data_IF_666246563763
#
_entry.id   IF_666246563763
#
_cell.length_a   1.000
_cell.length_b   1.000
_cell.length_c   1.000
_cell.angle_alpha   90.00
_cell.angle_beta   90.00
_cell.angle_gamma   90.00
#
_symmetry.space_group_name_H-M   'P 1'
#
loop_
_entity.id
_entity.type
_entity.pdbx_description
1 polymer ?
#
# COMPACT_ATOMS: atom_id res chain seq x y z
N UNK A 1 3.01 4.91 1.79
CA UNK A 1 2.30 6.06 0.88
C UNK A 1 4.14 6.11 0.51
N UNK A 2 4.29 6.30 -0.40
CA UNK A 2 5.84 6.58 -0.92
C UNK A 2 5.65 7.94 -1.15
N UNK A 3 6.62 8.76 -0.53
CA UNK A 3 7.10 10.53 -0.91
C UNK A 3 8.19 10.92 -1.55
N UNK A 4 8.60 9.55 -1.95
CA UNK A 4 10.28 10.24 -2.56
C UNK A 4 10.36 11.31 -3.70
N UNK A 5 11.65 11.45 -4.17
CA UNK A 5 11.65 12.60 -5.16
C UNK A 5 11.15 12.20 -6.69
N UNK A 6 10.53 10.84 -6.95
CA UNK A 6 10.50 10.42 -8.18
C UNK A 6 8.98 11.12 -8.20
N UNK A 7 8.23 10.96 -7.22
CA UNK A 7 6.73 10.78 -6.81
C UNK A 7 6.25 12.80 -6.87
N UNK A 8 5.78 13.16 -8.24
CA UNK A 8 5.49 14.65 -8.56
C UNK A 8 3.96 14.85 -7.91
N UNK A 9 4.23 16.32 -7.80
CA UNK A 9 3.01 16.56 -7.01
C UNK A 9 1.65 16.27 -7.26
N UNK A 10 1.21 15.79 -8.98
CA UNK A 10 0.10 15.23 -9.24
C UNK A 10 0.29 13.89 -8.78
N UNK A 11 1.41 13.15 -9.03
CA UNK A 11 1.06 11.51 -8.37
C UNK A 11 1.30 11.34 -6.68
N UNK A 12 1.53 12.33 -6.02
CA UNK A 12 1.36 12.63 -4.72
C UNK A 12 -0.02 13.01 -4.43
N UNK A 13 -0.46 13.49 -5.01
CA UNK A 13 -2.27 14.07 -4.91
C UNK A 13 -3.24 12.93 -5.06
N UNK A 14 -2.92 12.39 -6.49
CA UNK A 14 -3.54 10.90 -6.30
C UNK A 14 -3.47 9.67 -5.55
N UNK A 15 -2.27 9.44 -5.11
CA UNK A 15 -1.99 8.78 -3.51
C UNK A 15 -2.65 9.35 -2.76
N UNK A 16 -2.88 10.55 -2.35
CA UNK A 16 -3.35 11.08 -1.19
C UNK A 16 -4.83 10.64 -1.12
N UNK A 17 -5.59 11.36 -2.52
CA UNK A 17 -7.03 10.68 -3.05
C UNK A 17 -7.38 9.70 -2.89
N UNK A 18 -6.56 8.64 -3.42
CA UNK A 18 -7.13 7.03 -3.14
C UNK A 18 -7.23 6.56 -1.78
N UNK A 19 -5.68 7.28 -1.08
CA UNK A 19 -5.68 6.97 0.71
C UNK A 19 -6.96 7.26 1.44
N UNK A 20 -7.67 8.39 1.34
CA UNK A 20 -8.97 9.49 1.44
C UNK A 20 -9.85 8.68 1.79
N UNK A 21 -10.12 8.10 0.26
CA UNK A 21 -11.28 7.59 -0.05
C UNK A 21 -11.52 6.10 0.38
N UNK A 22 -10.50 5.62 1.12
CA UNK A 22 -10.26 3.91 1.33
C UNK A 22 -9.78 4.31 3.33
N UNK A 23 -9.48 5.39 3.53
CA UNK A 23 -10.05 6.05 4.77
C UNK A 23 -10.97 5.94 5.41
N UNK A 24 -11.97 6.83 4.49
CA UNK A 24 -13.33 6.71 4.68
C UNK A 24 -14.27 6.23 4.63
N UNK A 25 -14.01 5.25 3.99
CA UNK A 25 -14.72 4.04 3.45
C UNK A 25 -14.17 2.87 4.83
N UNK A 26 -12.94 2.45 5.46
CA UNK A 26 -12.83 1.54 6.69
C UNK A 26 -13.78 2.45 7.83
N UNK A 27 -13.85 3.73 8.17
CA UNK A 27 -14.84 4.28 9.11
C UNK A 27 -16.11 4.10 8.44
N UNK A 28 -16.55 4.20 7.63
CA UNK A 28 -18.13 4.12 7.22
C UNK A 28 -18.22 2.30 7.55
N UNK A 29 -17.82 1.35 7.04
CA UNK A 29 -17.89 0.28 6.72
C UNK A 29 -18.11 -0.73 8.57
N UNK A 30 -16.84 0.02 9.22
CA UNK A 30 -16.55 -0.84 10.32
C UNK A 30 -16.31 0.01 11.50
N UNK A 31 -16.93 -0.71 12.39
CA UNK A 31 -17.14 -0.05 14.12
C UNK A 31 -15.58 0.13 14.95
N UNK A 32 -14.79 -1.12 14.76
CA UNK A 32 -13.28 -0.75 15.21
C UNK A 32 -12.32 -1.41 14.02
N UNK A 33 -11.72 -0.07 13.82
CA UNK A 33 -10.68 -0.02 13.11
C UNK A 33 -9.18 1.04 13.55
N UNK A 34 -8.54 0.24 13.40
CA UNK A 34 -7.09 1.12 13.46
C UNK A 34 -6.19 1.12 12.61
N UNK A 35 -5.58 2.62 12.23
CA UNK A 35 -5.46 2.62 10.62
C UNK A 35 -3.89 3.23 11.10
N UNK A 36 -2.94 2.59 10.79
CA UNK A 36 -1.48 3.11 10.81
C UNK A 36 -0.82 3.81 9.45
N UNK A 37 -0.32 4.70 9.53
CA UNK A 37 0.30 5.57 8.72
C UNK A 37 1.48 5.56 8.12
N UNK A 38 2.40 4.97 7.30
CA UNK A 38 3.58 5.14 7.08
C UNK A 38 3.87 5.58 5.73
N UNK A 39 4.79 6.86 5.94
CA UNK A 39 5.69 7.27 4.86
C UNK A 39 6.75 6.41 4.20
N UNK A 40 7.44 6.63 3.45
CA UNK A 40 8.76 6.44 2.89
C UNK A 40 9.23 7.22 2.00
N UNK A 41 10.91 7.44 1.68
CA UNK A 41 11.52 8.02 0.72
C UNK A 41 12.77 6.98 0.86
N UNK A 42 13.85 7.18 1.43
CA UNK A 42 14.97 6.92 1.69
C UNK A 42 14.95 5.85 2.78
N UNK A 43 14.26 6.08 3.50
CA UNK A 43 13.87 5.72 5.08
C UNK A 43 12.03 5.77 5.32
N UNK A 44 11.86 4.87 5.72
CA UNK A 44 10.33 4.88 6.58
C UNK A 44 9.97 5.66 7.63
N UNK A 45 8.96 6.10 8.23
CA UNK A 45 8.57 6.40 9.07
C UNK A 45 6.81 6.44 9.26
N UNK A 46 6.53 5.92 10.46
CA UNK A 46 4.88 5.84 11.02
C UNK A 46 4.96 7.28 11.46
N UNK A 47 3.72 8.10 11.15
CA UNK A 47 3.30 9.59 10.79
C UNK A 47 1.82 9.17 11.08
N UNK A 48 1.35 10.65 12.16
CA UNK A 48 -0.22 10.74 12.18
C UNK A 48 -1.15 10.99 11.14
N UNK A 49 -2.42 11.40 10.99
CA UNK A 49 -2.87 11.49 9.46
C UNK A 49 -2.23 12.81 9.10
N UNK A 50 -2.52 13.82 9.88
CA UNK A 50 -2.29 14.99 9.76
C UNK A 50 -0.64 15.10 8.97
N UNK A 51 0.02 14.63 9.42
CA UNK A 51 2.00 14.11 8.27
C UNK A 51 1.38 13.65 7.21
N UNK A 52 0.67 12.28 7.45
CA UNK A 52 0.49 11.63 6.14
C UNK A 52 -0.29 12.01 4.97
N UNK A 53 -1.10 13.07 5.21
CA UNK A 53 -1.80 14.18 3.99
C UNK A 53 -1.01 15.26 3.66
N UNK A 54 -0.44 16.09 4.58
CA UNK A 54 -0.42 17.56 4.22
C UNK A 54 1.54 17.56 4.31
N UNK A 55 1.85 16.36 4.93
CA UNK A 55 3.38 16.85 4.96
C UNK A 55 4.24 17.20 3.28
N UNK A 56 5.14 17.43 3.42
CA UNK A 56 5.76 17.65 2.07
C UNK A 56 7.52 17.91 2.00
N UNK A 57 7.43 16.29 2.05
CA UNK A 57 9.16 15.44 2.63
C UNK A 57 8.80 14.84 1.11
N UNK A 58 10.54 14.87 0.90
CA UNK A 58 11.07 14.30 -0.64
C UNK A 58 12.44 14.00 -0.25
N UNK A 59 12.78 12.51 -0.92
CA UNK A 59 14.37 12.01 -0.60
C UNK A 59 14.01 11.00 -1.60
N UNK A 60 15.34 9.82 -1.51
CA UNK A 60 15.46 8.63 -2.45
C UNK A 60 14.45 7.82 -2.05
N UNK A 61 14.53 6.51 -3.11
CA UNK A 61 13.59 5.91 -2.84
C UNK A 61 13.79 4.43 -2.38
N UNK A 62 13.50 3.74 -1.26
CA UNK A 62 13.62 2.73 -0.76
C UNK A 62 12.29 2.08 -0.18
N UNK A 63 11.63 1.22 -0.93
CA UNK A 63 10.67 0.89 -0.48
C UNK A 63 10.66 -0.10 0.57
N UNK A 64 11.68 -1.49 0.68
CA UNK A 64 11.82 -2.48 1.48
C UNK A 64 11.67 -1.30 2.81
N UNK A 65 11.97 -0.52 2.92
CA UNK A 65 11.96 0.53 4.88
C UNK A 65 10.68 0.48 4.90
N UNK A 66 9.65 0.68 3.95
CA UNK A 66 8.22 0.74 4.40
C UNK A 66 7.63 -0.43 5.18
N UNK A 67 8.54 -1.18 4.26
CA UNK A 67 7.76 -3.33 4.30
C UNK A 67 8.51 -3.32 5.86
N UNK A 68 9.28 -3.32 6.10
CA UNK A 68 10.71 -3.93 7.47
C UNK A 68 9.04 -2.90 8.55
N UNK A 69 9.21 -1.28 8.25
CA UNK A 69 8.53 -0.94 9.23
C UNK A 69 7.41 -1.44 9.37
N UNK A 70 6.53 -1.49 8.40
CA UNK A 70 5.11 -2.17 8.62
C UNK A 70 4.72 -3.85 9.60
N UNK A 71 6.43 -4.80 9.11
CA UNK A 71 6.22 -6.00 9.84
C UNK A 71 6.98 -5.42 11.08
N UNK A 72 7.71 -4.71 11.71
CA UNK A 72 7.99 -4.56 12.80
C UNK A 72 6.45 -4.00 14.00
N UNK A 73 6.20 -3.29 13.14
CA UNK A 73 4.69 -2.56 13.67
C UNK A 73 3.50 -3.35 14.01
N UNK A 74 3.30 -4.67 12.80
CA UNK A 74 2.33 -5.95 13.17
C UNK A 74 2.57 -6.90 14.38
N UNK A 75 4.56 -6.84 14.43
CA UNK A 75 4.96 -7.68 15.68
C UNK A 75 4.73 -6.92 16.73
N UNK A 76 4.99 -5.85 16.61
CA UNK A 76 4.69 -4.85 18.30
C UNK A 76 3.82 -4.97 18.65
N UNK A 77 2.42 -4.67 17.73
CA UNK A 77 1.25 -3.91 18.24
C UNK A 77 0.16 -4.95 18.05
N UNK A 78 0.09 -5.55 17.16
CA UNK A 78 -0.70 -6.01 16.24
C UNK A 78 -0.96 -8.04 16.00
N UNK A 79 -1.22 -8.73 16.91
CA UNK A 79 -0.78 -10.21 16.92
C UNK A 79 -1.85 -10.67 15.87
N UNK A 80 -1.78 -11.43 15.36
CA UNK A 80 -2.67 -12.39 14.09
C UNK A 80 -3.70 -13.02 14.72
N UNK A 81 -3.69 -13.37 15.35
CA UNK A 81 -5.10 -13.83 16.90
C UNK A 81 -6.03 -13.41 16.98
N UNK A 82 -5.47 -11.79 17.37
CA UNK A 82 -6.25 -11.04 18.05
C UNK A 82 -6.82 -9.58 16.41
N UNK A 83 -6.21 -9.41 15.19
CA UNK A 83 -6.39 -8.93 14.43
C UNK A 83 -6.71 -8.90 12.88
N UNK A 84 -7.28 -8.52 11.93
CA UNK A 84 -7.60 -8.68 10.68
C UNK A 84 -6.89 -7.33 10.15
N UNK A 85 -5.53 -7.77 9.67
CA UNK A 85 -4.81 -6.98 9.11
C UNK A 85 -4.87 -7.02 7.40
N UNK A 86 -4.73 -5.71 7.04
CA UNK A 86 -4.79 -5.36 5.89
C UNK A 86 -3.63 -4.33 5.55
N UNK A 87 -3.01 -4.34 4.37
CA UNK A 87 -1.83 -3.75 3.83
C UNK A 87 -2.67 -2.72 2.41
N UNK A 88 -1.98 -1.81 2.32
CA UNK A 88 -2.71 -0.71 0.92
C UNK A 88 -1.03 0.01 0.60
N UNK A 89 -0.53 0.06 -0.02
CA UNK A 89 0.92 0.36 -0.96
C UNK A 89 -0.13 1.34 -1.80
N UNK A 90 0.98 2.48 -2.25
CA UNK A 90 0.91 3.38 -3.48
C UNK A 90 2.08 4.10 -3.52
N UNK A 91 2.64 4.12 -5.07
CA UNK A 91 3.76 4.49 -5.36
C UNK A 91 3.99 4.79 -6.73
N UNK A 92 4.81 5.56 -7.68
CA UNK A 92 4.94 5.74 -8.95
C UNK A 92 5.65 4.66 -9.91
N UNK A 93 6.02 3.38 -8.84
CA UNK A 93 6.73 2.34 -9.07
C UNK A 93 8.44 2.16 -9.29
N UNK A 94 8.78 3.45 -8.96
CA UNK A 94 10.44 3.78 -9.20
C UNK A 94 11.20 3.15 -7.97
N UNK A 95 11.86 2.58 -7.95
CA UNK A 95 12.95 2.50 -6.65
C UNK A 95 14.13 1.83 -7.39
N UNK A 96 14.96 1.56 -6.41
CA UNK A 96 16.25 1.44 -6.89
C UNK A 96 16.47 -0.59 -7.43
N UNK A 97 16.85 -0.63 -7.81
CA UNK A 97 17.09 -2.21 -8.58
C UNK A 97 17.57 -3.06 -7.85
N UNK A 98 18.39 -2.51 -6.75
CA UNK A 98 18.97 -3.96 -5.37
C UNK A 98 17.62 -3.92 -4.67
N UNK A 99 16.63 -3.13 -4.76
CA UNK A 99 15.19 -3.53 -3.49
C UNK A 99 14.45 -3.92 -3.58
N UNK A 100 14.33 -4.10 -5.22
CA UNK A 100 12.77 -4.46 -5.28
C UNK A 100 12.65 -5.83 -5.35
N UNK A 101 14.00 -6.90 -5.34
CA UNK A 101 13.97 -8.02 -4.84
C UNK A 101 13.86 -8.22 -3.37
N UNK A 102 14.13 -7.33 -2.80
CA UNK A 102 14.05 -7.29 -1.10
C UNK A 102 12.61 -6.87 -0.66
N UNK A 103 11.85 -6.33 -1.88
CA UNK A 103 10.41 -5.73 -1.43
C UNK A 103 9.30 -7.10 -1.52
N UNK A 104 9.73 -7.87 -2.68
CA UNK A 104 9.09 -9.19 -3.05
C UNK A 104 9.43 -10.33 -2.15
N UNK A 105 10.67 -10.37 -1.65
CA UNK A 105 11.04 -11.37 -0.48
C UNK A 105 9.95 -11.13 0.94
N UNK A 106 10.28 -9.60 1.15
CA UNK A 106 9.46 -8.86 2.60
C UNK A 106 8.03 -9.40 2.44
N UNK A 107 7.31 -9.42 1.00
CA UNK A 107 6.07 -9.46 0.90
C UNK A 107 5.72 -11.21 1.23
N UNK A 108 6.73 -11.95 0.08
CA UNK A 108 6.62 -12.92 0.30
C UNK A 108 6.12 -13.83 1.38
N UNK A 109 7.38 -13.78 1.78
CA UNK A 109 8.01 -14.43 2.98
C UNK A 109 7.34 -14.28 4.25
N UNK A 110 7.20 -12.52 4.65
CA UNK A 110 7.26 -12.10 5.98
C UNK A 110 5.65 -11.55 6.16
N UNK A 111 4.96 -11.10 5.10
CA UNK A 111 3.68 -10.16 5.67
C UNK A 111 2.67 -10.68 4.76
N UNK A 112 2.53 -11.57 3.67
CA UNK A 112 1.66 -11.70 3.23
C UNK A 112 0.80 -13.43 3.97
N UNK A 113 1.77 -13.53 4.72
CA UNK A 113 1.55 -14.88 6.02
C UNK A 113 0.57 -14.36 6.90
N UNK A 114 1.00 -13.04 7.26
CA UNK A 114 0.22 -12.52 8.51
C UNK A 114 -0.91 -11.93 8.45
N UNK A 115 -1.35 -11.51 6.81
CA UNK A 115 -2.47 -10.09 5.89
C UNK A 115 -3.45 -11.07 5.62
N UNK A 116 -4.78 -10.44 5.63
CA UNK A 116 -6.14 -10.93 5.06
C UNK A 116 -5.65 -10.63 3.54
N UNK A 117 -4.95 -9.42 3.94
CA UNK A 117 -5.10 -8.52 2.19
C UNK A 117 -4.27 -7.70 1.40
N UNK A 118 -3.54 -7.70 0.96
CA UNK A 118 -2.58 -6.35 0.65
C UNK A 118 -2.90 -6.07 -0.62
N UNK A 119 -2.88 -5.00 -1.24
CA UNK A 119 -3.16 -4.24 -2.38
C UNK A 119 -1.71 -3.31 -2.62
N UNK A 120 -1.45 -3.04 -3.88
CA UNK A 120 -0.28 -2.25 -4.59
C UNK A 120 -0.86 -1.79 -5.27
N UNK A 121 -0.94 -0.16 -5.18
CA UNK A 121 -1.04 1.26 -6.47
C UNK A 121 -0.14 1.41 -7.16
N UNK A 122 0.36 1.45 -8.31
CA UNK A 122 1.12 2.32 -9.03
C UNK A 122 0.72 3.21 -9.67
N UNK A 123 1.00 4.47 -9.46
CA UNK A 123 0.68 5.81 -9.75
C UNK A 123 1.30 6.19 -11.16
N UNK A 124 1.19 6.07 -12.57
CA UNK A 124 2.15 6.45 -13.40
C UNK A 124 1.35 6.27 -15.15
N UNK A 125 1.33 7.46 -15.52
CA UNK A 125 1.47 7.76 -16.70
C UNK A 125 2.19 7.22 -17.92
N UNK A 126 3.18 6.39 -17.45
CA UNK A 126 4.52 5.68 -17.94
C UNK A 126 4.15 4.33 -18.26
N UNK A 127 4.97 3.65 -18.90
CA UNK A 127 4.54 1.92 -18.74
C UNK A 127 5.48 1.37 -17.57
N UNK A 128 4.51 0.49 -17.14
CA UNK A 128 5.16 -0.50 -15.37
C UNK A 128 6.45 0.15 -15.05
N UNK A 129 7.04 0.59 -13.96
CA UNK A 129 7.88 0.56 -13.17
C UNK A 129 8.85 -1.19 -13.28
N UNK A 130 9.60 -0.88 -12.60
CA UNK A 130 10.76 -2.39 -11.78
C UNK A 130 9.75 -2.87 -10.95
N UNK A 131 9.45 -2.03 -9.61
CA UNK A 131 8.70 -2.79 -8.87
C UNK A 131 7.40 -3.53 -9.04
N UNK A 132 7.12 -3.07 -9.87
CA UNK A 132 5.06 -4.07 -10.57
C UNK A 132 5.87 -5.07 -11.41
N UNK A 133 6.91 -5.18 -11.92
CA UNK A 133 7.44 -6.89 -12.36
C UNK A 133 7.92 -7.90 -11.56
N UNK A 134 8.12 -7.21 -10.79
CA UNK A 134 8.61 -8.64 -8.84
C UNK A 134 7.23 -8.76 -8.51
N UNK A 135 6.29 -7.77 -8.29
CA UNK A 135 5.30 -7.75 -7.75
C UNK A 135 3.77 -8.55 -8.48
N UNK A 136 4.09 -8.29 -9.84
CA UNK A 136 3.48 -9.77 -10.24
C UNK A 136 3.79 -11.06 -10.44
N UNK A 137 4.58 -11.46 -9.91
CA UNK A 137 4.82 -13.01 -9.25
C UNK A 137 3.88 -13.09 -7.85
N UNK A 138 3.70 -12.41 -7.32
CA UNK A 138 3.02 -12.22 -6.11
C UNK A 138 1.38 -12.27 -6.23
N UNK A 139 1.18 -11.42 -7.00
CA UNK A 139 -0.06 -11.85 -7.58
C UNK A 139 -0.65 -13.55 -8.27
N UNK A 140 0.32 -14.39 -8.76
CA UNK A 140 0.48 -15.68 -9.47
C UNK A 140 0.37 -16.59 -8.30
N UNK A 141 1.62 -16.00 -7.02
CA UNK A 141 1.34 -17.34 -6.12
C UNK A 141 0.77 -16.57 -4.71
N UNK A 142 0.02 -15.52 -4.61
CA UNK A 142 -1.36 -15.34 -3.68
C UNK A 142 -2.41 -14.36 -4.42
N UNK A 143 -3.19 -15.51 -5.64
CA UNK A 143 -4.58 -14.42 -5.68
C UNK A 143 -5.42 -13.93 -5.24
N UNK A 144 -5.80 -14.75 -4.25
CA UNK A 144 -6.47 -14.01 -3.32
C UNK A 144 -6.39 -12.97 -1.88
N UNK A 145 -5.17 -13.67 -1.68
CA UNK A 145 -4.30 -12.74 -0.49
C UNK A 145 -3.26 -10.84 -0.93
N UNK A 146 -3.56 -10.99 -2.83
CA UNK A 146 -2.34 -9.96 -2.89
C UNK A 146 -3.22 -9.53 -4.07
N UNK A 147 -3.32 -8.39 -4.37
CA UNK A 147 -3.43 -7.51 -5.81
C UNK A 147 -2.98 -6.31 -6.21
N UNK A 148 -2.99 -6.10 -7.60
CA UNK A 148 -2.22 -4.80 -7.96
C UNK A 148 -3.21 -4.13 -8.85
N UNK A 149 -2.93 -2.70 -9.09
CA UNK A 149 -3.63 -1.94 -10.02
C UNK A 149 -3.00 -0.93 -10.72
N UNK A 150 -3.12 -0.16 -11.38
CA UNK A 150 -2.35 0.81 -12.18
C UNK A 150 -3.48 1.79 -12.24
N UNK A 151 -3.01 3.26 -11.48
CA UNK A 151 -3.65 4.90 -11.87
C UNK A 151 -3.38 5.26 -12.95
N UNK A 152 -3.73 5.99 -14.14
CA UNK A 152 -2.84 6.61 -15.12
C UNK A 152 -3.47 8.81 -14.81
N UNK A 153 -4.63 8.21 -14.11
CA UNK A 153 -5.63 9.22 -13.65
C UNK A 153 -6.52 9.76 -12.64
N UNK A 154 -6.89 11.07 -12.80
CA UNK A 154 -7.61 11.06 -11.45
C UNK A 154 -9.59 10.47 -11.14
N UNK A 155 -9.26 10.19 -12.98
CA UNK A 155 -10.42 9.44 -13.18
C UNK A 155 -10.28 7.68 -12.81
N UNK A 156 -9.41 7.58 -12.68
CA UNK A 156 -8.91 5.51 -12.64
C UNK A 156 -9.32 5.50 -11.07
N UNK A 157 -9.00 6.50 -9.96
CA UNK A 157 -9.60 6.02 -8.86
C UNK A 157 -10.51 5.72 -8.75
N UNK A 158 -11.40 6.26 -8.54
CA UNK A 158 -12.84 5.48 -7.94
C UNK A 158 -13.39 3.90 -8.48
N UNK A 159 -12.77 3.42 -10.22
CA UNK A 159 -12.93 2.59 -10.48
C UNK A 159 -12.17 1.47 -10.34
N UNK A 160 -10.61 1.78 -9.48
CA UNK A 160 -9.86 1.07 -9.21
C UNK A 160 -10.24 0.61 -7.48
N UNK A 161 -10.83 1.79 -6.76
CA UNK A 161 -10.79 1.39 -5.44
C UNK A 161 -12.16 0.48 -5.43
N UNK A 162 -13.07 0.94 -6.53
CA UNK A 162 -14.31 -0.20 -6.18
C UNK A 162 -13.58 -1.65 -7.04
N UNK A 163 -13.03 -1.73 -7.55
CA UNK A 163 -12.41 -3.27 -8.21
C UNK A 163 -11.55 -4.07 -6.92
N UNK A 164 -10.96 -3.13 -6.28
CA UNK A 164 -10.01 -3.89 -5.24
C UNK A 164 -10.39 -3.87 -4.31
N UNK A 165 -12.02 -3.21 -3.90
CA UNK A 165 -12.66 -3.55 -2.50
C UNK A 165 -13.70 -3.92 -2.64
N UNK A 166 -14.19 -3.71 -3.86
CA UNK A 166 -15.89 -4.73 -4.25
C UNK A 166 -15.77 -6.26 -3.79
N UNK A 167 -14.53 -6.93 -4.39
CA UNK A 167 -14.85 -8.37 -3.78
C UNK A 167 -14.96 -8.47 -2.39
N UNK A 168 -14.48 -7.80 -1.51
CA UNK A 168 -14.76 -8.31 -0.20
C UNK A 168 -15.54 -8.29 0.46
N UNK A 169 -16.81 -7.38 0.03
CA UNK A 169 -18.15 -7.13 0.64
C UNK A 169 -18.74 -8.73 0.77
N UNK A 170 -18.37 -9.64 -0.03
CA UNK A 170 -18.75 -11.10 -0.05
C UNK A 170 -18.13 -11.46 0.96
N UNK A 171 -16.65 -11.73 1.33
CA UNK A 171 -15.76 -12.15 2.52
C UNK A 171 -15.77 -11.25 3.70
N UNK A 172 -16.12 -10.21 3.93
CA UNK A 172 -15.95 -9.66 5.04
C UNK A 172 -17.52 -9.84 6.06
N UNK A 173 -18.13 -10.38 5.49
CA UNK A 173 -19.48 -10.75 6.33
C UNK A 173 -19.46 -11.50 7.29
N UNK A 174 -18.40 -12.50 7.78
CA UNK A 174 -18.36 -13.72 8.74
C UNK A 174 -17.07 -13.28 9.94
N UNK A 175 -17.45 -12.83 10.46
CA UNK A 175 -17.16 -12.92 12.18
C UNK A 175 -16.79 -11.65 13.40
#
# INVERSE_FOLDING_TARGET
MDVSGSMDQRTKDIAKRFFILLYLFLQRNYEKTEVVFIRHHSTAKEVDEQEFFYSRETGGTVVSSALKLMHEIIDERYPVNEWNIYGAQASDGDNWTNDSPICHDLLNDRLLPLLQYYCYIEITDRGHQELWQFYEKLVETNPEGFAMRGIEDYADIYPVFRDLFHRDSAGLRAS
#
